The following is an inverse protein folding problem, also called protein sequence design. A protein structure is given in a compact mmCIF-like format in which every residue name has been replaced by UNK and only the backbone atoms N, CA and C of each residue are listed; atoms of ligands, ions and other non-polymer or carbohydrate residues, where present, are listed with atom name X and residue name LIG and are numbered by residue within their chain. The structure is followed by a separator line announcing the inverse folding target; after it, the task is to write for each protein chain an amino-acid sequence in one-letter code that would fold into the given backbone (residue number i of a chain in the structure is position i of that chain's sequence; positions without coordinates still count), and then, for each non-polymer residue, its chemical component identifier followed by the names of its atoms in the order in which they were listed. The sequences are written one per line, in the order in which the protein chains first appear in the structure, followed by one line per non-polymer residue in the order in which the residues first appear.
data_IF_103097075553
#
_entry.id   IF_103097075553
#
_cell.length_a   1.000
_cell.length_b   1.000
_cell.length_c   1.000
_cell.angle_alpha   90.00
_cell.angle_beta   90.00
_cell.angle_gamma   90.00
#
_symmetry.space_group_name_H-M   'P 1'
#
loop_
_entity.id
_entity.type
_entity.pdbx_description
1 polymer ?
#
# COMPACT_ATOMS: atom_id res chain seq x y z
N UNK A 1 4.10 -41.51 5.05
CA UNK A 1 3.88 -39.57 5.47
C UNK A 1 3.79 -39.66 6.86
N UNK A 2 4.80 -39.13 7.52
CA UNK A 2 4.54 -38.80 8.79
C UNK A 2 3.78 -37.73 9.25
N UNK A 3 3.33 -37.86 10.58
CA UNK A 3 2.31 -37.13 11.24
C UNK A 3 2.70 -35.79 11.09
N UNK A 4 3.96 -35.59 10.92
CA UNK A 4 4.28 -34.04 11.05
C UNK A 4 4.51 -33.56 9.76
N UNK A 5 4.50 -34.44 8.52
CA UNK A 5 4.42 -33.73 7.33
C UNK A 5 3.13 -33.68 7.12
N UNK A 6 2.04 -34.51 7.48
CA UNK A 6 0.53 -34.17 7.30
C UNK A 6 0.32 -32.61 8.29
N UNK A 7 1.22 -32.69 9.29
CA UNK A 7 0.76 -31.20 10.37
C UNK A 7 0.74 -30.10 9.16
N UNK A 8 2.10 -30.05 8.85
CA UNK A 8 2.11 -28.90 8.50
C UNK A 8 2.05 -28.47 7.00
N UNK A 9 1.41 -29.76 6.43
CA UNK A 9 0.53 -29.48 4.99
C UNK A 9 -0.67 -28.82 5.10
N UNK A 10 -1.59 -29.11 6.37
CA UNK A 10 -2.43 -28.81 7.13
C UNK A 10 -2.39 -27.28 7.60
N UNK A 11 -1.72 -27.09 7.95
CA UNK A 11 -1.18 -25.53 8.57
C UNK A 11 -0.99 -24.72 6.81
N UNK A 12 0.06 -24.94 6.05
CA UNK A 12 0.09 -24.18 5.28
C UNK A 12 -1.48 -24.35 3.97
N UNK A 13 -2.26 -25.06 3.80
CA UNK A 13 -3.43 -24.98 3.47
C UNK A 13 -4.52 -24.36 4.46
N UNK A 14 -4.15 -24.04 5.77
CA UNK A 14 -5.25 -23.35 6.24
C UNK A 14 -5.02 -21.81 6.20
N UNK A 15 -3.37 -21.46 6.32
CA UNK A 15 -3.00 -20.52 6.40
C UNK A 15 -3.08 -19.25 4.89
N UNK A 16 -2.67 -20.52 3.72
CA UNK A 16 -2.94 -20.13 2.13
C UNK A 16 -4.93 -19.55 2.25
N UNK A 17 -5.73 -20.26 2.77
CA UNK A 17 -7.09 -19.96 2.83
C UNK A 17 -7.56 -18.83 3.10
N UNK A 18 -6.99 -18.75 4.34
CA UNK A 18 -7.02 -17.28 4.55
C UNK A 18 -6.62 -16.06 3.92
N UNK A 19 -5.00 -16.25 3.30
CA UNK A 19 -4.45 -15.65 1.77
C UNK A 19 -5.91 -15.10 0.81
N UNK A 20 -6.44 -16.34 0.59
CA UNK A 20 -7.35 -16.33 -0.09
C UNK A 20 -8.58 -15.81 -0.11
N UNK A 21 -8.79 -16.34 1.26
CA UNK A 21 -10.30 -14.96 1.40
C UNK A 21 -9.92 -13.73 1.98
N UNK A 22 -8.82 -13.24 2.18
CA UNK A 22 -8.67 -11.37 2.82
C UNK A 22 -8.04 -11.31 1.20
N UNK A 23 -7.75 -12.13 0.18
CA UNK A 23 -7.12 -11.77 -1.27
C UNK A 23 -9.15 -11.19 -2.04
N UNK A 24 -10.01 -12.32 -1.70
CA UNK A 24 -11.56 -11.93 -2.20
C UNK A 24 -11.78 -10.63 -1.75
N UNK A 25 -11.88 -10.07 0.03
CA UNK A 25 -12.16 -8.92 0.36
C UNK A 25 -11.21 -7.95 -0.03
N UNK A 26 -10.23 -7.72 -0.11
CA UNK A 26 -9.44 -6.53 -0.47
C UNK A 26 -9.94 -6.39 -1.95
N UNK A 27 -9.70 -7.79 -3.03
CA UNK A 27 -10.44 -7.15 -4.38
C UNK A 27 -12.10 -6.58 -4.62
N UNK A 28 -12.70 -7.30 -3.21
CA UNK A 28 -14.53 -6.91 -3.46
C UNK A 28 -14.04 -5.49 -3.32
N UNK A 29 -13.39 -5.19 -2.04
CA UNK A 29 -13.93 -3.48 -1.57
C UNK A 29 -13.11 -2.87 -2.60
N UNK A 30 -11.83 -2.80 -3.38
CA UNK A 30 -11.36 -2.53 -4.37
C UNK A 30 -12.21 -2.18 -5.78
N UNK A 31 -13.37 -3.41 -6.27
CA UNK A 31 -14.32 -3.28 -7.32
C UNK A 31 -15.27 -2.49 -6.96
N UNK A 32 -16.01 -2.67 -5.48
CA UNK A 32 -17.03 -1.82 -4.62
C UNK A 32 -16.36 -0.42 -5.23
N UNK A 33 -15.71 -0.22 -4.62
CA UNK A 33 -14.76 1.63 -4.65
C UNK A 33 -14.86 2.11 -6.62
N UNK A 34 -14.27 1.43 -7.06
CA UNK A 34 -13.84 1.57 -8.75
C UNK A 34 -15.75 2.01 -9.09
N UNK A 35 -16.67 1.07 -8.40
CA UNK A 35 -17.62 0.96 -9.17
C UNK A 35 -19.09 2.30 -8.65
N UNK A 36 -18.74 2.28 -7.53
CA UNK A 36 -19.99 2.65 -6.95
C UNK A 36 -19.83 4.45 -7.39
N UNK A 37 -21.49 4.50 -7.82
CA UNK A 37 -21.53 5.57 -8.97
C UNK A 37 -21.99 6.94 -8.25
N UNK A 38 -22.04 7.19 -6.94
CA UNK A 38 -21.58 8.04 -5.96
C UNK A 38 -20.21 8.86 -5.88
N UNK A 39 -19.23 8.12 -5.88
CA UNK A 39 -17.93 8.55 -6.15
C UNK A 39 -17.92 8.65 -7.88
N UNK A 40 -18.91 7.83 -8.78
CA UNK A 40 -18.59 8.84 -10.34
C UNK A 40 -19.53 9.93 -9.90
N UNK A 41 -20.36 10.44 -8.97
CA UNK A 41 -20.36 11.62 -9.49
C UNK A 41 -19.52 13.09 -8.66
N UNK A 42 -18.01 12.32 -8.02
CA UNK A 42 -17.42 12.77 -6.97
C UNK A 42 -16.14 12.56 -8.38
N UNK A 43 -16.37 11.91 -9.18
CA UNK A 43 -15.58 11.54 -10.92
C UNK A 43 -15.83 12.96 -11.49
N UNK A 44 -16.60 13.47 -11.78
CA UNK A 44 -16.85 14.66 -12.74
C UNK A 44 -16.95 15.72 -12.44
N UNK A 45 -17.13 16.12 -10.71
CA UNK A 45 -16.67 17.08 -10.55
C UNK A 45 -15.30 17.21 -9.62
N UNK A 46 -14.83 16.25 -10.01
CA UNK A 46 -12.78 16.16 -9.33
C UNK A 46 -12.68 14.53 -10.09
N UNK A 47 -12.38 15.27 -10.94
CA UNK A 47 -10.21 14.59 -11.90
C UNK A 47 -9.53 13.64 -11.35
N UNK A 48 -10.15 12.68 -10.35
CA UNK A 48 -9.02 12.08 -9.50
C UNK A 48 -8.17 10.82 -9.71
N UNK A 49 -7.42 11.00 -10.81
CA UNK A 49 -6.56 10.28 -11.43
C UNK A 49 -6.07 9.07 -10.25
N UNK A 50 -4.98 10.08 -9.44
CA UNK A 50 -3.75 9.54 -8.29
C UNK A 50 -4.73 8.39 -7.77
N UNK A 51 -6.36 8.45 -7.36
CA UNK A 51 -7.07 7.86 -6.39
C UNK A 51 -7.46 6.65 -7.12
N UNK A 52 -7.79 6.79 -8.53
CA UNK A 52 -7.66 5.27 -9.31
C UNK A 52 -7.02 4.75 -9.27
N UNK A 53 -5.65 5.02 -9.46
CA UNK A 53 -4.18 4.50 -9.66
C UNK A 53 -4.00 3.66 -8.21
N UNK A 54 -4.17 4.36 -7.08
CA UNK A 54 -4.46 4.10 -6.05
C UNK A 54 -5.60 2.48 -5.47
N UNK A 55 -6.51 2.68 -6.30
CA UNK A 55 -7.74 1.79 -6.48
C UNK A 55 -7.83 0.50 -7.17
N UNK A 56 -6.78 0.49 -8.18
CA UNK A 56 -6.14 -0.44 -9.25
C UNK A 56 -5.12 -1.03 -8.50
N UNK A 57 -4.25 -0.06 -7.67
CA UNK A 57 -3.21 -0.84 -6.78
C UNK A 57 -3.75 -2.18 -5.69
N UNK A 58 -4.37 -0.99 -5.57
CA UNK A 58 -5.44 -2.34 -4.54
C UNK A 58 -6.40 -3.51 -4.99
N UNK A 59 -6.56 -3.29 -5.88
CA UNK A 59 -7.53 -4.06 -6.68
C UNK A 59 -6.56 -5.19 -7.21
N UNK A 60 -5.24 -4.91 -7.82
CA UNK A 60 -3.76 -5.86 -7.87
C UNK A 60 -3.25 -6.79 -7.33
N UNK A 61 -3.17 -5.52 -6.16
CA UNK A 61 -2.48 -6.66 -4.41
C UNK A 61 -3.90 -7.67 -4.09
N UNK A 62 -5.11 -7.46 -4.36
CA UNK A 62 -6.18 -8.66 -3.76
C UNK A 62 -6.62 -9.80 -5.42
N UNK A 63 -5.73 -9.37 -6.22
CA UNK A 63 -5.79 -10.46 -7.11
C UNK A 63 -4.26 -11.64 -7.10
N UNK A 64 -3.55 -10.41 -6.48
CA UNK A 64 -2.12 -11.20 -6.25
C UNK A 64 -2.49 -12.46 -4.89
N UNK A 65 -2.98 -11.62 -3.99
CA UNK A 65 -3.21 -12.29 -2.92
C UNK A 65 -4.42 -13.81 -3.27
N UNK A 66 -5.08 -13.76 -4.21
CA UNK A 66 -6.03 -14.59 -4.64
C UNK A 66 -4.75 -15.90 -5.50
N UNK A 67 -4.11 -15.18 -6.49
CA UNK A 67 -3.18 -16.30 -6.87
C UNK A 67 -2.52 -17.36 -6.10
N UNK A 68 -1.46 -16.22 -5.08
CA UNK A 68 -0.76 -17.14 -4.41
C UNK A 68 -1.61 -17.81 -3.26
N UNK A 69 -2.60 -17.52 -2.60
CA UNK A 69 -3.39 -18.47 -1.79
C UNK A 69 -4.00 -19.78 -1.95
N UNK A 70 -4.71 -19.56 -3.26
CA UNK A 70 -4.75 -20.32 -4.53
C UNK A 70 -3.73 -21.32 -5.01
N UNK A 71 -2.28 -20.68 -4.96
CA UNK A 71 -1.30 -21.94 -5.55
C UNK A 71 -0.55 -22.30 -3.99
N UNK A 72 -0.90 -21.99 -3.43
CA UNK A 72 -0.07 -22.15 -1.76
C UNK A 72 -1.44 -23.37 -1.29
N UNK A 73 -2.47 -23.26 -1.34
CA UNK A 73 -3.15 -24.17 -0.44
C UNK A 73 -2.99 -25.45 -1.86
N UNK A 74 -3.01 -25.42 -3.47
CA UNK A 74 -2.70 -26.17 -4.05
C UNK A 74 -0.68 -27.07 -4.27
N UNK A 75 -0.20 -26.22 -3.87
CA UNK A 75 1.18 -26.65 -3.30
C UNK A 75 1.04 -27.37 -2.34
N UNK A 76 0.40 -27.04 -1.26
CA UNK A 76 0.36 -27.68 0.31
C UNK A 76 -0.42 -29.05 0.04
N UNK A 77 -1.51 -29.28 -0.75
CA UNK A 77 -2.29 -30.30 -1.09
C UNK A 77 -2.12 -31.38 -1.60
N UNK A 78 -1.61 -30.57 -3.32
CA UNK A 78 -1.22 -31.98 -4.14
C UNK A 78 0.17 -32.17 -4.19
N UNK A 79 0.71 -33.72 -4.02
CA UNK A 79 1.65 -34.18 -4.09
C UNK A 79 2.27 -33.86 -5.46
N UNK A 80 2.72 -32.85 -5.93
CA UNK A 80 3.00 -32.38 -7.67
C UNK A 80 4.22 -31.88 -7.24
N UNK A 81 5.78 -32.45 -6.84
CA UNK A 81 7.04 -31.65 -7.24
C UNK A 81 6.66 -30.17 -8.07
N UNK A 82 6.04 -30.38 -9.62
CA UNK A 82 6.26 -29.31 -10.34
C UNK A 82 5.65 -27.77 -9.22
N UNK A 83 4.38 -28.33 -8.55
CA UNK A 83 3.26 -27.12 -8.29
C UNK A 83 4.18 -26.65 -6.95
N UNK A 84 4.92 -26.89 -6.14
CA UNK A 84 5.61 -27.30 -4.70
C UNK A 84 6.98 -26.14 -5.48
N UNK A 85 7.54 -26.33 -6.53
CA UNK A 85 8.36 -25.62 -6.83
C UNK A 85 8.06 -24.26 -7.67
N UNK A 86 7.05 -24.48 -8.59
CA UNK A 86 6.31 -23.31 -8.81
C UNK A 86 6.10 -22.21 -7.42
N UNK A 87 5.52 -22.76 -6.91
CA UNK A 87 4.87 -21.66 -5.60
C UNK A 87 6.25 -21.14 -4.74
N UNK A 88 6.81 -22.10 -4.64
CA UNK A 88 8.62 -21.69 -4.35
C UNK A 88 9.12 -20.38 -5.10
N UNK A 89 9.18 -20.36 -6.52
CA UNK A 89 9.66 -19.52 -7.53
C UNK A 89 8.53 -18.61 -7.33
N UNK A 90 7.44 -18.62 -7.30
CA UNK A 90 6.61 -17.10 -6.87
C UNK A 90 6.84 -16.50 -5.51
N UNK A 91 7.07 -17.04 -4.76
CA UNK A 91 7.55 -16.48 -3.35
C UNK A 91 8.46 -16.32 -3.50
N UNK A 92 9.62 -16.85 -4.49
CA UNK A 92 11.07 -15.96 -4.02
C UNK A 92 11.18 -14.68 -5.24
N UNK A 93 10.66 -14.71 -6.53
CA UNK A 93 10.16 -13.30 -6.99
C UNK A 93 9.39 -12.53 -6.45
N UNK A 94 8.51 -12.49 -5.17
CA UNK A 94 7.76 -11.67 -4.90
C UNK A 94 9.03 -11.24 -3.14
N UNK A 95 9.73 -11.90 -2.57
CA UNK A 95 10.66 -11.66 -1.67
C UNK A 95 12.24 -10.65 -2.58
N UNK A 96 12.35 -10.73 -3.94
CA UNK A 96 13.32 -9.72 -4.82
C UNK A 96 12.14 -8.56 -5.08
N UNK A 97 10.66 -8.58 -5.08
CA UNK A 97 9.97 -7.53 -5.10
C UNK A 97 9.83 -6.35 -3.84
N UNK A 98 9.79 -6.95 -2.79
CA UNK A 98 9.75 -6.62 -1.55
C UNK A 98 11.32 -6.03 -1.32
N UNK A 99 12.10 -6.47 -1.32
CA UNK A 99 13.00 -6.23 -1.01
C UNK A 99 13.65 -5.16 -1.78
N UNK A 100 13.51 -5.16 -3.34
CA UNK A 100 13.74 -3.77 -4.08
C UNK A 100 12.78 -2.54 -3.84
N UNK A 101 11.82 -3.17 -3.79
CA UNK A 101 10.30 -1.53 -2.99
C UNK A 101 11.28 -0.95 -1.63
N UNK A 102 11.64 -2.10 -0.70
CA UNK A 102 12.31 -1.53 0.71
C UNK A 102 13.80 -0.67 0.40
N UNK A 103 14.38 -1.26 -0.76
CA UNK A 103 15.88 -0.29 -1.34
C UNK A 103 15.38 0.83 -1.83
N UNK A 104 14.08 0.72 -2.50
CA UNK A 104 13.83 2.22 -2.88
C UNK A 104 12.76 3.61 -2.22
N UNK A 105 12.48 2.79 -1.28
CA UNK A 105 12.05 3.76 0.13
C UNK A 105 12.79 3.83 0.96
N UNK A 106 14.14 2.99 1.35
CA UNK A 106 15.18 3.72 2.44
C UNK A 106 15.78 4.61 1.60
N UNK A 107 16.09 4.51 0.19
CA UNK A 107 16.71 5.66 -0.85
C UNK A 107 15.86 7.17 -0.60
N UNK A 108 14.71 7.27 0.17
CA UNK A 108 14.21 8.39 -0.10
C UNK A 108 13.80 8.74 1.47
N UNK A 109 14.12 7.86 2.22
CA UNK A 109 14.19 8.37 3.23
C UNK A 109 14.81 9.33 3.86
N UNK A 110 15.98 10.32 3.27
CA UNK A 110 16.64 11.32 4.19
C UNK A 110 15.14 12.26 3.89
N UNK A 111 14.96 12.81 5.49
CA UNK A 111 13.70 13.33 5.44
C UNK A 111 13.44 14.83 5.07
N UNK A 112 14.62 15.22 4.82
CA UNK A 112 14.93 17.04 4.62
C UNK A 112 14.96 16.81 2.86
N UNK A 113 15.34 15.74 2.51
CA UNK A 113 15.40 15.56 0.92
C UNK A 113 13.82 14.88 0.31
N UNK A 114 13.34 14.70 1.23
CA UNK A 114 11.71 14.45 1.21
C UNK A 114 10.93 15.47 1.35
N UNK A 115 10.95 16.03 2.06
CA UNK A 115 10.57 17.44 2.78
C UNK A 115 10.43 18.54 1.00
N UNK A 116 11.31 18.31 1.01
CA UNK A 116 11.64 19.20 -0.52
C UNK A 116 10.97 18.75 -1.52
N UNK A 117 10.79 17.48 -2.14
CA UNK A 117 10.45 16.91 -2.65
C UNK A 117 8.45 16.70 -2.62
N UNK A 118 8.09 16.62 -1.73
CA UNK A 118 6.50 16.85 -0.96
C UNK A 118 6.30 18.13 -0.67
N UNK A 119 7.19 19.40 -0.61
CA UNK A 119 6.97 20.64 -1.00
C UNK A 119 6.78 21.38 -2.78
N UNK A 120 7.54 20.72 -3.17
CA UNK A 120 7.58 20.93 -4.60
C UNK A 120 6.19 20.64 -5.34
N UNK A 121 5.78 19.28 -4.85
CA UNK A 121 4.28 18.35 -5.32
C UNK A 121 3.25 19.35 -4.72
N UNK A 122 3.80 19.98 -3.61
CA UNK A 122 1.97 20.16 -2.91
C UNK A 122 2.11 21.80 -3.67
N UNK A 123 3.39 22.51 -3.69
CA UNK A 123 3.44 23.78 -4.71
C UNK A 123 2.69 23.53 -6.07
N UNK A 124 2.87 22.72 -6.45
CA UNK A 124 2.45 22.33 -8.05
C UNK A 124 0.75 21.82 -7.98
N UNK A 125 0.36 21.95 -7.13
CA UNK A 125 -1.08 21.77 -7.11
C UNK A 125 -1.15 22.83 -6.01
N UNK A 126 -1.31 23.50 -5.61
CA UNK A 126 -1.75 25.17 -5.28
C UNK A 126 -1.37 25.97 -6.79
N UNK A 127 -0.73 25.90 -7.55
CA UNK A 127 -0.51 26.58 -8.86
C UNK A 127 -1.56 25.96 -9.62
N UNK A 128 -1.95 24.70 -9.59
CA UNK A 128 -3.24 24.69 -10.26
C UNK A 128 -4.75 24.98 -9.69
N UNK A 129 -4.53 25.22 -8.09
CA UNK A 129 -6.08 25.54 -7.49
C UNK A 129 -7.29 26.30 -7.78
N UNK A 130 -6.73 26.87 -8.66
CA UNK A 130 -7.94 27.98 -8.92
C UNK A 130 -8.80 26.85 -10.31
N UNK A 131 -7.90 26.49 -11.73
CA UNK A 131 -8.87 25.68 -12.47
C UNK A 131 -9.02 24.69 -12.33
N UNK A 132 -8.74 23.60 -11.03
CA UNK A 132 -8.65 22.56 -10.63
C UNK A 132 -9.22 22.50 -9.25
N UNK A 133 -10.50 21.77 -9.90
CA UNK A 133 -11.78 21.38 -7.96
C UNK A 133 -10.79 20.21 -7.93
N UNK A 134 -10.15 19.37 -8.05
CA UNK A 134 -9.26 18.17 -7.79
C UNK A 134 -8.05 18.64 -6.77
N UNK A 135 -7.63 19.23 -7.14
CA UNK A 135 -6.29 20.03 -6.37
C UNK A 135 -6.86 21.05 -5.26
N UNK A 136 -8.02 21.39 -5.01
CA UNK A 136 -8.93 22.18 -4.17
C UNK A 136 -9.09 21.16 -2.96
N UNK A 137 -9.80 20.37 -3.23
CA UNK A 137 -10.47 19.21 -2.45
C UNK A 137 -9.45 18.41 -1.74
N UNK A 138 -8.38 18.07 -2.46
CA UNK A 138 -7.11 17.22 -2.06
C UNK A 138 -6.23 18.43 -1.08
N UNK A 139 -5.88 19.51 -1.40
CA UNK A 139 -5.35 20.61 -0.36
C UNK A 139 -6.42 20.52 0.62
N UNK A 140 -7.41 20.65 0.57
CA UNK A 140 -8.56 21.03 1.76
C UNK A 140 -8.88 19.55 2.78
N UNK A 141 -8.79 18.46 2.31
CA UNK A 141 -8.65 17.34 3.02
C UNK A 141 -7.24 17.12 3.84
N UNK A 142 -6.72 17.55 3.01
CA UNK A 142 -4.96 17.13 3.49
C UNK A 142 -5.03 18.42 4.59
N UNK A 143 -5.21 19.81 4.39
CA UNK A 143 -5.18 20.53 5.18
C UNK A 143 -5.40 20.30 6.71
N UNK A 144 -6.99 19.76 6.75
CA UNK A 144 -7.77 19.70 7.94
C UNK A 144 -7.04 18.18 8.11
N UNK A 145 -6.36 17.31 7.68
CA UNK A 145 -5.82 15.89 8.28
C UNK A 145 -4.90 16.25 8.60
N UNK A 146 -3.72 16.54 8.10
CA UNK A 146 -2.90 16.94 8.86
C UNK A 146 -2.51 18.18 9.67
N UNK A 147 -3.59 19.40 10.38
CA UNK A 147 -3.61 20.37 10.67
C UNK A 147 -2.49 21.53 10.04
N UNK A 148 -2.74 21.78 8.90
CA UNK A 148 -1.56 22.39 8.33
C UNK A 148 -1.58 23.33 7.02
N UNK A 149 -1.17 24.31 6.79
CA UNK A 149 -1.28 25.41 5.90
C UNK A 149 -0.31 25.62 4.54
N UNK A 150 -0.44 25.56 3.49
CA UNK A 150 -0.09 25.42 1.87
C UNK A 150 1.31 24.46 2.14
N UNK A 151 1.98 24.65 0.58
CA UNK A 151 3.39 23.77 0.98
C UNK A 151 3.94 23.53 2.05
N UNK A 152 4.28 24.72 1.97
CA UNK A 152 5.90 25.66 2.68
C UNK A 152 4.93 26.27 4.14
N UNK A 153 4.24 26.81 3.74
CA UNK A 153 3.75 27.74 4.79
C UNK A 153 2.26 28.35 4.57
N UNK A 154 1.46 29.02 5.09
CA UNK A 154 -0.10 29.76 4.82
C UNK A 154 0.28 30.88 3.55
N UNK A 155 1.68 31.38 3.47
CA UNK A 155 1.52 32.71 2.74
C UNK A 155 2.02 31.71 1.01
N UNK A 156 1.86 30.71 1.06
CA UNK A 156 1.93 30.45 -0.29
C UNK A 156 0.71 30.72 -1.07
N UNK A 157 -0.64 30.97 0.08
CA UNK A 157 -1.80 31.10 -1.00
C UNK A 157 -1.28 32.79 -0.96
N UNK A 158 -0.71 34.05 -0.26
CA UNK A 158 -0.72 35.20 -0.07
C UNK A 158 0.45 35.57 -1.68
N UNK A 159 1.13 34.98 -1.67
CA UNK A 159 1.97 34.75 -2.90
C UNK A 159 1.28 34.81 -4.47
N UNK A 160 0.22 34.29 -4.04
CA UNK A 160 -0.35 33.79 -5.41
C UNK A 160 -1.63 34.37 -5.96
N UNK A 161 -1.77 35.65 -4.93
CA UNK A 161 -3.40 36.41 -4.91
C UNK A 161 -4.59 35.81 -4.06
N UNK A 162 -4.15 34.61 -3.47
CA UNK A 162 -5.28 33.77 -2.95
C UNK A 162 -6.14 33.60 -1.94
N UNK A 163 -6.95 33.48 -1.59
CA UNK A 163 -7.74 33.33 -0.45
C UNK A 163 -7.09 32.06 0.88
N UNK A 164 -6.77 32.31 1.72
CA UNK A 164 -6.31 30.98 2.62
C UNK A 164 -7.66 30.80 3.08
N UNK A 165 -7.96 29.39 2.75
CA UNK A 165 -9.12 28.45 2.78
C UNK A 165 -9.55 28.14 4.11
N UNK A 166 -10.79 27.94 4.51
CA UNK A 166 -11.12 27.45 5.80
C UNK A 166 -10.57 26.17 5.89
N UNK A 167 -10.23 25.64 5.49
CA UNK A 167 -8.99 23.99 5.78
C UNK A 167 -7.71 24.42 6.39
N UNK A 168 -7.37 25.62 6.09
CA UNK A 168 -6.42 26.23 6.98
C UNK A 168 -6.18 25.84 8.74
N UNK A 169 -7.85 26.32 8.94
CA UNK A 169 -8.50 26.89 10.33
C UNK A 169 -8.74 25.60 11.01
N UNK A 170 -8.42 25.47 12.55
CA UNK A 170 -8.71 24.39 13.28
C UNK A 170 -10.82 24.56 13.45
N UNK A 171 -11.49 23.94 13.45
CA UNK A 171 -12.79 24.37 13.71
C UNK A 171 -12.94 24.67 15.14
N UNK A 172 -12.40 24.55 15.60
CA UNK A 172 -12.82 24.68 17.38
C UNK A 172 -12.14 26.17 17.85
N UNK A 173 -11.48 26.87 17.41
CA UNK A 173 -10.15 28.09 17.73
C UNK A 173 -10.56 29.26 16.50
N UNK A 174 -10.93 28.92 14.99
CA UNK A 174 -10.50 29.64 14.31
C UNK A 174 -9.38 30.19 14.27
N UNK A 175 -8.15 29.58 14.75
CA UNK A 175 -6.74 29.73 14.10
C UNK A 175 -6.39 28.95 12.69
N UNK A 176 -5.58 29.56 12.31
CA UNK A 176 -5.28 29.01 11.22
C UNK A 176 -3.92 28.14 11.49
N UNK A 177 -3.44 27.14 10.60
CA UNK A 177 -1.91 26.16 11.43
C UNK A 177 -0.42 27.15 10.83
N UNK A 178 -0.45 27.25 11.89
CA UNK A 178 1.37 27.05 11.28
C UNK A 178 2.47 27.00 10.61
N UNK A 179 2.66 25.15 10.12
CA UNK A 179 3.01 24.97 9.79
C UNK A 179 3.05 24.38 8.34
N UNK A 180 3.56 23.94 7.57
CA UNK A 180 3.53 23.72 6.02
C UNK A 180 2.97 22.09 5.86
N UNK A 181 2.44 22.10 4.81
CA UNK A 181 1.81 20.81 4.66
C UNK A 181 3.23 19.65 4.38
N UNK A 182 4.03 20.15 3.65
CA UNK A 182 5.40 19.17 3.68
C UNK A 182 5.72 19.02 4.63
N UNK A 183 5.92 19.66 5.94
CA UNK A 183 6.41 19.21 6.97
C UNK A 183 5.27 18.00 7.97
N UNK A 184 4.23 18.68 8.06
CA UNK A 184 3.15 17.79 9.01
C UNK A 184 2.97 15.93 7.78
N UNK A 185 3.03 16.13 6.45
CA UNK A 185 3.50 15.23 5.42
C UNK A 185 4.30 14.36 5.98
N UNK A 186 5.76 14.96 5.78
CA UNK A 186 6.74 14.07 6.13
C UNK A 186 6.98 13.45 7.73
N UNK A 187 6.33 14.43 8.77
CA UNK A 187 5.96 14.29 10.16
C UNK A 187 5.13 12.13 10.20
N UNK A 188 4.14 12.63 9.71
CA UNK A 188 3.67 11.39 9.20
C UNK A 188 3.57 10.39 7.87
N UNK A 189 4.25 10.49 7.48
CA UNK A 189 5.00 9.49 6.29
C UNK A 189 6.35 8.65 7.10
N UNK A 190 6.73 9.72 7.80
CA UNK A 190 8.36 9.06 9.12
C UNK A 190 7.31 8.06 9.85
N UNK A 191 5.99 8.13 10.47
CA UNK A 191 5.63 7.50 11.43
C UNK A 191 5.18 6.37 11.04
N UNK A 192 4.20 6.81 9.74
CA UNK A 192 3.76 5.73 8.84
C UNK A 192 4.31 4.32 8.42
N UNK A 193 5.50 5.07 7.49
CA UNK A 193 6.62 4.35 7.00
C UNK A 193 7.33 3.42 8.14
N UNK A 194 7.36 4.18 9.19
CA UNK A 194 8.38 2.51 10.07
C UNK A 194 7.26 1.74 10.27
N UNK A 195 5.72 2.19 10.54
CA UNK A 195 5.11 0.80 10.87
C UNK A 195 4.72 -0.67 9.29
N UNK A 196 4.72 0.70 8.32
CA UNK A 196 4.61 -0.47 7.22
C UNK A 196 5.67 -1.10 6.67
N UNK A 197 7.40 -0.90 7.17
CA UNK A 197 8.36 -1.19 6.98
C UNK A 197 8.75 -2.41 7.86
N UNK A 198 7.99 -2.25 9.11
CA UNK A 198 7.82 -3.42 10.38
C UNK A 198 7.12 -4.41 9.38
N UNK A 199 6.03 -3.77 9.25
CA UNK A 199 5.41 -5.41 8.86
C UNK A 199 5.90 -5.77 7.67
N UNK A 200 6.10 -4.93 6.63
CA UNK A 200 6.97 -5.31 5.60
C UNK A 200 8.43 -6.72 5.51
N UNK A 201 9.00 -5.92 7.09
CA UNK A 201 10.09 -7.29 7.32
C UNK A 201 9.34 -8.53 7.94
N UNK A 202 8.31 -8.14 9.16
CA UNK A 202 7.50 -10.00 9.64
C UNK A 202 6.92 -10.26 8.12
N UNK A 203 6.47 -9.47 7.02
CA UNK A 203 6.13 -10.54 5.80
C UNK A 203 7.00 -11.64 5.29
N UNK A 204 8.49 -10.49 4.86
CA UNK A 204 9.25 -11.09 3.79
C UNK A 204 9.79 -12.36 5.28
N UNK A 205 10.30 -12.45 6.42
CA UNK A 205 10.29 -13.42 7.60
C UNK A 205 9.30 -14.42 7.59
N UNK A 206 8.22 -14.60 7.23
CA UNK A 206 6.99 -15.53 7.20
C UNK A 206 7.41 -16.01 5.52
N UNK A 207 7.66 -15.05 4.46
CA UNK A 207 8.00 -15.86 3.35
C UNK A 207 8.93 -16.62 3.28
N UNK A 208 10.21 -16.16 3.69
CA UNK A 208 10.90 -17.12 3.97
C UNK A 208 10.72 -18.40 4.67
N UNK A 209 10.10 -18.36 5.68
CA UNK A 209 9.90 -20.01 6.28
C UNK A 209 8.95 -20.80 5.22
N UNK A 210 7.79 -19.99 4.91
CA UNK A 210 7.24 -20.35 3.74
C UNK A 210 8.05 -21.06 2.86
N UNK A 211 9.28 -20.68 2.37
CA UNK A 211 9.99 -21.21 0.93
C UNK A 211 10.75 -22.03 1.34
N UNK A 212 11.04 -21.84 2.84
CA UNK A 212 12.09 -23.32 3.09
C UNK A 212 10.97 -24.72 3.47
N UNK A 213 9.90 -24.37 4.10
CA UNK A 213 9.16 -25.44 4.05
C UNK A 213 8.32 -26.32 2.80
N UNK A 214 8.40 -25.10 1.85
CA UNK A 214 8.12 -25.82 0.55
C UNK A 214 9.57 -26.56 -0.20
N UNK A 215 10.73 -26.50 0.30
CA UNK A 215 11.59 -26.96 -0.73
C UNK A 215 11.86 -28.36 0.75
N UNK A 216 11.36 -28.32 1.90
CA UNK A 216 11.33 -29.57 2.32
C UNK A 216 10.57 -30.66 2.05
N UNK A 217 8.96 -29.61 1.92
CA UNK A 217 8.21 -30.70 1.07
C UNK A 217 8.75 -31.68 -0.19
N UNK A 218 9.09 -30.67 -0.88
CA UNK A 218 9.81 -31.22 -2.13
C UNK A 218 10.78 -31.70 -2.10
N UNK A 219 11.50 -32.47 -1.15
CA UNK A 219 12.31 -32.67 -0.83
C UNK A 219 11.82 -34.72 -0.60
N UNK A 220 10.65 -34.17 0.84
CA UNK A 220 10.28 -35.77 1.00
C UNK A 220 9.53 -35.93 -0.12
N UNK A 221 8.97 -35.26 -0.87
CA UNK A 221 7.51 -35.89 -2.00
C UNK A 221 8.93 -36.32 -2.91
N UNK A 222 10.22 -36.03 -3.56
CA UNK A 222 11.32 -36.24 -4.45
C UNK A 222 11.63 -37.54 -3.99
N UNK A 223 11.24 -37.93 -2.43
CA UNK A 223 12.51 -38.91 -2.20
C UNK A 223 11.44 -40.14 -1.72
N UNK A 224 10.42 -39.94 -1.55
CA UNK A 224 9.10 -40.91 -1.51
C UNK A 224 8.58 -41.42 -3.13
N UNK A 225 8.85 -40.98 -4.15
CA UNK A 225 9.01 -41.09 -5.52
C UNK A 225 10.19 -41.78 -6.15
N UNK A 226 10.76 -42.67 -5.24
CA UNK A 226 12.37 -43.42 -6.11
C UNK A 226 12.44 -44.40 -5.48
#
# INVERSE_FOLDING_TARGET
MDEGVACVKYILITCNLFVWILGLGVLSVGIWIRSDPDFWVYQDNLPLSNYYSACYVVMAVGVLLLVLGFMGCCAAAIDSPCMLLTYFIAMFVLLIMECAVAGLVWKVADGDQLQHHLAVAIEQKLDTIVDDSKARRFMDLMQVHLECCGAISKHDYEVRDLTIPQSCSSSRTNNIFIYGCSENLRVLLERTGAVVGGLGLALGFVQIIVMIISLCLFCTIRQDAK
#
